data_IF_414549610362
#
_entry.id   IF_414549610362
#
_cell.length_a   1.000
_cell.length_b   1.000
_cell.length_c   1.000
_cell.angle_alpha   90.00
_cell.angle_beta   90.00
_cell.angle_gamma   90.00
#
_symmetry.space_group_name_H-M   'P 1'
#
loop_
_entity.id
_entity.type
_entity.pdbx_description
1 polymer ?
#
# COMPACT_ATOMS: atom_id res chain seq x y z
N UNK A 1 -46.65 -13.21 13.41
CA UNK A 1 -45.62 -13.33 11.96
C UNK A 1 -45.21 -14.48 11.91
N UNK A 2 -45.63 -15.78 11.30
CA UNK A 2 -44.71 -16.85 11.41
C UNK A 2 -43.85 -16.86 10.25
N UNK A 3 -42.43 -16.95 10.69
CA UNK A 3 -40.94 -17.26 9.80
C UNK A 3 -41.36 -18.60 9.08
N UNK A 4 -41.60 -18.44 7.85
CA UNK A 4 -41.59 -20.22 6.71
C UNK A 4 -40.21 -19.82 6.70
N UNK A 5 -39.99 -21.60 7.01
CA UNK A 5 -38.10 -21.83 6.74
C UNK A 5 -38.07 -22.29 4.77
N UNK A 6 -37.20 -21.53 4.17
CA UNK A 6 -36.83 -21.71 3.14
C UNK A 6 -36.77 -22.99 2.38
N UNK A 7 -36.92 -23.55 1.01
CA UNK A 7 -36.67 -25.33 0.68
C UNK A 7 -35.76 -25.22 0.11
N UNK A 8 -34.63 -26.35 0.03
CA UNK A 8 -33.71 -26.32 -0.53
C UNK A 8 -33.48 -26.05 -2.46
N UNK A 9 -34.92 -26.00 -2.80
CA UNK A 9 -34.89 -25.39 -3.82
C UNK A 9 -34.77 -24.26 -4.47
N UNK A 10 -35.03 -23.03 -3.68
CA UNK A 10 -34.45 -21.73 -4.03
C UNK A 10 -33.28 -21.83 -3.89
N UNK A 11 -32.09 -22.41 -3.97
CA UNK A 11 -30.65 -22.40 -4.00
C UNK A 11 -30.01 -21.97 -5.75
N UNK A 12 -30.98 -21.96 -6.61
CA UNK A 12 -30.46 -21.78 -8.06
C UNK A 12 -30.18 -20.68 -8.48
N UNK A 13 -30.13 -19.56 -7.33
CA UNK A 13 -29.76 -18.24 -8.21
C UNK A 13 -29.56 -17.64 -7.12
N UNK A 14 -28.46 -17.80 -6.25
CA UNK A 14 -27.20 -17.34 -5.58
C UNK A 14 -26.28 -17.02 -6.86
N UNK A 15 -26.29 -16.58 -7.90
CA UNK A 15 -25.25 -16.32 -8.42
C UNK A 15 -24.49 -15.66 -7.51
N UNK A 16 -22.69 -15.69 -7.60
CA UNK A 16 -21.57 -15.34 -6.58
C UNK A 16 -21.79 -14.16 -6.70
N UNK A 17 -21.71 -13.60 -5.25
CA UNK A 17 -20.95 -12.53 -5.52
C UNK A 17 -19.31 -12.21 -5.13
N UNK A 18 -19.10 -13.13 -6.65
CA UNK A 18 -17.81 -12.28 -6.99
C UNK A 18 -17.28 -11.03 -5.86
N UNK A 19 -16.96 -10.88 -4.96
CA UNK A 19 -16.46 -9.98 -4.38
C UNK A 19 -15.09 -9.38 -5.59
N UNK A 20 -15.22 -8.66 -6.44
CA UNK A 20 -14.01 -8.61 -7.31
C UNK A 20 -13.32 -8.20 -6.51
N UNK A 21 -11.72 -8.91 -6.43
CA UNK A 21 -10.36 -8.79 -6.16
C UNK A 21 -10.50 -6.70 -7.15
N UNK A 22 -9.66 -6.11 -6.97
CA UNK A 22 -9.68 -5.18 -7.77
C UNK A 22 -8.73 -5.42 -8.55
N UNK A 23 -8.89 -5.49 -9.72
CA UNK A 23 -8.00 -6.14 -11.04
C UNK A 23 -6.81 -4.50 -11.07
N UNK A 24 -5.51 -4.52 -10.13
CA UNK A 24 -4.70 -3.94 -10.49
C UNK A 24 -4.11 -3.98 -12.39
N UNK A 25 -4.60 -3.08 -13.28
CA UNK A 25 -4.57 -3.06 -14.24
C UNK A 25 -3.25 -2.19 -14.75
N UNK A 26 -1.93 -2.29 -14.48
CA UNK A 26 -0.61 -2.07 -15.00
C UNK A 26 -1.09 -1.16 -16.13
N UNK A 27 -0.59 -0.21 -16.83
CA UNK A 27 -1.16 0.54 -17.90
C UNK A 27 0.11 -0.69 -18.68
N UNK A 28 -0.20 -0.95 -19.61
CA UNK A 28 0.51 -2.20 -20.47
C UNK A 28 1.55 -0.75 -21.36
N UNK A 29 2.94 -0.62 -20.83
CA UNK A 29 4.14 -0.33 -21.72
C UNK A 29 5.45 -1.05 -20.66
N UNK A 30 5.64 -2.04 -21.88
CA UNK A 30 6.66 -2.75 -21.94
C UNK A 30 7.06 -4.12 -20.53
N UNK A 31 6.90 -5.09 -20.40
CA UNK A 31 6.74 -6.24 -19.43
C UNK A 31 7.82 -5.94 -18.39
N UNK A 32 8.97 -5.97 -19.09
CA UNK A 32 10.14 -5.25 -18.31
C UNK A 32 10.04 -4.27 -17.33
N UNK A 33 9.39 -2.81 -18.00
CA UNK A 33 8.82 -1.94 -17.32
C UNK A 33 7.97 -1.92 -16.42
N UNK A 34 7.04 -3.27 -16.50
CA UNK A 34 5.81 -3.12 -15.85
C UNK A 34 5.76 -4.03 -14.60
N UNK A 35 7.08 -4.54 -14.24
CA UNK A 35 7.59 -5.25 -13.02
C UNK A 35 8.98 -4.53 -12.48
N UNK A 36 9.77 -4.09 -13.01
CA UNK A 36 10.34 -2.97 -12.51
C UNK A 36 9.60 -1.37 -11.59
N UNK A 37 8.53 -1.01 -12.64
CA UNK A 37 7.82 -0.25 -12.14
C UNK A 37 6.90 -0.48 -10.69
N UNK A 38 6.56 -1.36 -11.16
CA UNK A 38 5.60 -2.17 -9.21
C UNK A 38 6.69 -2.22 -8.24
N UNK A 39 8.25 -3.19 -8.44
CA UNK A 39 8.49 -2.78 -7.20
C UNK A 39 9.35 -1.49 -6.60
N UNK A 40 9.36 -0.97 -7.88
CA UNK A 40 9.61 0.32 -7.66
C UNK A 40 8.79 1.48 -6.49
N UNK A 41 7.72 1.20 -7.13
CA UNK A 41 6.28 1.48 -6.47
C UNK A 41 5.92 1.01 -4.78
N UNK A 42 6.17 -0.08 -4.67
CA UNK A 42 6.52 -0.94 -3.40
C UNK A 42 7.28 -0.08 -2.77
N UNK A 43 8.62 -0.18 -2.78
CA UNK A 43 9.53 0.45 -2.14
C UNK A 43 9.57 1.63 -1.83
N UNK A 44 8.88 2.37 -2.67
CA UNK A 44 8.64 4.18 -2.34
C UNK A 44 7.15 3.92 -1.88
N UNK A 45 6.73 2.99 -1.29
CA UNK A 45 5.59 3.14 -0.32
C UNK A 45 6.34 2.74 0.78
N UNK A 46 6.92 2.23 1.03
CA UNK A 46 7.86 1.55 2.01
C UNK A 46 8.12 2.74 2.79
N UNK A 47 9.12 3.09 1.87
CA UNK A 47 9.92 4.49 2.13
C UNK A 47 9.11 5.83 2.78
N UNK A 48 7.86 5.84 2.44
CA UNK A 48 7.31 6.95 2.86
C UNK A 48 6.36 6.57 4.21
N UNK A 49 6.95 5.33 4.24
CA UNK A 49 5.56 5.09 5.69
C UNK A 49 6.88 4.67 6.50
N UNK A 50 8.05 4.99 6.24
CA UNK A 50 9.31 4.62 6.98
C UNK A 50 9.25 6.80 7.31
N UNK A 51 9.32 6.81 6.55
CA UNK A 51 9.33 9.06 6.59
C UNK A 51 8.23 9.17 7.62
N UNK A 52 6.93 8.44 7.60
CA UNK A 52 6.16 8.85 8.71
C UNK A 52 6.39 8.33 10.15
N UNK A 53 7.19 6.99 9.59
CA UNK A 53 7.23 6.78 11.53
C UNK A 53 8.34 7.83 12.02
N UNK A 54 9.50 8.08 11.48
CA UNK A 54 10.48 9.03 11.83
C UNK A 54 9.64 10.35 12.40
N UNK A 55 8.58 10.94 11.75
CA UNK A 55 8.00 12.44 12.13
C UNK A 55 7.97 11.87 13.19
N UNK A 56 6.81 10.46 13.19
CA UNK A 56 5.91 10.70 14.82
C UNK A 56 6.82 10.20 15.71
N UNK A 57 7.74 9.51 15.65
CA UNK A 57 8.96 8.82 16.70
C UNK A 57 9.24 10.46 17.34
N UNK A 58 9.99 11.80 16.34
CA UNK A 58 10.07 13.11 16.46
C UNK A 58 9.28 13.83 17.75
N UNK A 59 8.30 13.86 16.94
CA UNK A 59 7.35 14.42 17.58
C UNK A 59 6.90 13.95 19.32
N UNK A 60 6.77 12.64 19.32
CA UNK A 60 6.84 12.11 20.61
C UNK A 60 7.96 12.08 21.03
N UNK A 61 9.06 13.27 21.04
CA UNK A 61 10.55 13.14 22.05
C UNK A 61 11.33 11.66 21.81
N UNK A 62 11.23 10.91 21.20
CA UNK A 62 11.86 9.47 21.14
C UNK A 62 12.64 9.38 20.20
N UNK A 63 13.06 10.67 19.36
CA UNK A 63 14.53 10.52 18.67
C UNK A 63 15.18 11.64 19.15
N UNK A 64 17.17 11.09 19.44
CA UNK A 64 17.66 12.59 19.64
C UNK A 64 17.80 13.32 18.43
N UNK A 65 18.36 14.28 18.32
CA UNK A 65 18.57 15.57 17.02
C UNK A 65 19.46 14.45 16.39
N UNK A 66 20.53 14.29 16.98
CA UNK A 66 21.68 13.05 15.44
C UNK A 66 20.62 11.85 15.32
N UNK A 67 19.52 11.26 15.64
CA UNK A 67 18.92 10.40 15.03
C UNK A 67 17.65 10.71 14.28
N UNK A 68 17.21 12.25 14.13
CA UNK A 68 16.37 12.49 13.11
C UNK A 68 17.52 13.21 12.50
N UNK A 69 18.22 13.48 12.22
CA UNK A 69 19.45 14.16 11.26
C UNK A 69 19.32 12.99 10.15
N UNK A 70 20.54 11.66 10.94
CA UNK A 70 20.14 10.49 10.38
C UNK A 70 19.90 9.33 9.77
N UNK A 71 18.05 9.84 10.50
CA UNK A 71 17.22 8.78 9.85
C UNK A 71 16.59 10.04 8.39
N UNK A 72 16.82 11.24 8.36
CA UNK A 72 16.19 12.30 7.36
C UNK A 72 17.39 12.36 5.68
N UNK A 73 18.46 11.91 6.62
CA UNK A 73 19.54 11.79 5.08
C UNK A 73 19.62 10.36 4.83
N UNK A 74 19.21 9.07 5.33
CA UNK A 74 18.80 7.72 5.31
C UNK A 74 17.72 7.43 3.95
N UNK A 75 16.81 7.97 4.13
CA UNK A 75 15.35 8.61 3.56
C UNK A 75 15.62 9.32 2.59
N UNK A 76 16.93 10.28 2.51
CA UNK A 76 16.93 11.15 1.22
C UNK A 76 17.84 10.33 0.25
N UNK A 77 18.82 9.79 0.59
CA UNK A 77 19.52 8.75 -0.07
C UNK A 77 18.65 7.66 -0.83
N UNK A 78 17.60 7.04 -0.32
CA UNK A 78 16.98 6.19 -0.58
C UNK A 78 15.66 6.45 -1.47
N UNK A 79 15.28 8.08 -1.69
CA UNK A 79 14.91 8.80 -3.02
C UNK A 79 15.65 8.99 -3.89
N UNK A 80 16.78 9.57 -3.63
CA UNK A 80 17.41 9.51 -4.83
C UNK A 80 18.13 8.59 -5.61
N UNK A 81 18.19 7.55 -5.08
CA UNK A 81 18.65 6.19 -5.51
C UNK A 81 17.53 5.40 -6.14
N UNK A 82 16.03 5.61 -5.79
CA UNK A 82 14.81 5.20 -7.05
C UNK A 82 14.90 6.07 -7.83
N UNK A 83 14.84 7.45 -7.84
CA UNK A 83 15.17 8.23 -8.92
C UNK A 83 16.26 7.62 -10.00
N UNK A 84 17.07 7.12 -9.25
CA UNK A 84 18.53 6.92 -10.06
C UNK A 84 17.92 5.96 -10.95
N UNK A 85 16.90 4.74 -10.20
CA UNK A 85 16.44 3.46 -10.96
C UNK A 85 15.58 3.60 -11.84
N UNK A 86 14.87 4.50 -11.47
CA UNK A 86 13.82 5.29 -12.74
C UNK A 86 14.57 5.93 -13.73
N UNK A 87 15.23 6.84 -13.42
CA UNK A 87 16.01 6.93 -14.76
C UNK A 87 16.63 5.81 -15.94
N UNK A 88 17.18 5.06 -14.80
CA UNK A 88 17.99 3.98 -15.55
C UNK A 88 16.99 2.77 -16.37
N UNK A 89 15.37 2.64 -16.31
CA UNK A 89 14.57 1.42 -16.15
C UNK A 89 13.50 2.38 -16.82
N UNK A 90 13.83 4.23 -17.48
CA UNK A 90 12.98 4.87 -18.26
C UNK A 90 11.32 4.66 -17.70
N UNK A 91 11.29 5.11 -16.58
CA UNK A 91 9.91 4.92 -15.88
C UNK A 91 9.80 6.52 -15.63
N UNK A 92 8.59 6.96 -15.14
CA UNK A 92 8.15 8.30 -15.01
C UNK A 92 8.09 8.03 -12.86
N UNK A 93 8.58 8.72 -12.56
CA UNK A 93 8.27 8.61 -11.10
C UNK A 93 7.17 8.84 -10.68
N UNK A 94 6.21 9.76 -11.36
CA UNK A 94 4.66 9.76 -11.17
C UNK A 94 4.15 8.83 -11.61
N UNK A 95 4.57 7.52 -12.60
CA UNK A 95 3.71 6.20 -12.54
C UNK A 95 4.14 5.46 -11.52
N UNK A 96 4.95 5.84 -10.13
CA UNK A 96 4.89 4.73 -9.18
C UNK A 96 3.88 5.31 -8.81
N UNK A 97 2.93 6.38 -8.77
CA UNK A 97 1.75 6.62 -7.74
C UNK A 97 0.41 5.64 -8.75
N UNK A 98 0.51 4.38 -8.29
CA UNK A 98 -1.08 3.98 -8.67
C UNK A 98 -2.49 4.72 -8.32
N UNK A 99 -2.98 4.21 -9.06
CA UNK A 99 -4.41 4.45 -9.00
C UNK A 99 -5.42 2.75 -8.82
N UNK A 100 -5.75 3.12 -7.29
CA UNK A 100 -6.31 1.29 -6.94
C UNK A 100 -7.67 1.43 -7.02
N UNK A 101 -8.06 2.70 -7.78
CA UNK A 101 -9.94 2.55 -7.62
C UNK A 101 -10.38 2.73 -6.68
N UNK A 102 -11.53 1.73 -6.20
CA UNK A 102 -12.37 2.46 -4.75
C UNK A 102 -11.24 2.56 -3.35
N UNK A 103 -10.29 2.12 -3.83
CA UNK A 103 -9.04 2.27 -2.61
C UNK A 103 -8.39 3.89 -2.49
N UNK A 104 -8.57 4.41 -3.73
CA UNK A 104 -8.01 5.74 -3.89
C UNK A 104 -6.49 5.31 -4.63
N UNK A 105 -5.62 6.36 -4.31
CA UNK A 105 -4.28 6.30 -4.55
C UNK A 105 -3.48 5.60 -3.66
N UNK A 106 -2.56 5.31 -4.54
CA UNK A 106 -1.13 4.06 -3.16
C UNK A 106 -0.55 5.52 -3.03
N UNK A 107 -0.16 6.77 -3.09
CA UNK A 107 0.73 7.87 -2.60
C UNK A 107 -0.34 8.83 -2.48
N UNK A 108 -0.11 9.73 -1.51
CA UNK A 108 -0.46 11.04 -1.72
C UNK A 108 0.22 11.73 -2.18
N UNK A 109 -0.45 13.44 -3.13
CA UNK A 109 0.34 14.13 -3.20
C UNK A 109 1.65 14.34 -2.57
N UNK A 110 2.56 14.86 -3.29
CA UNK A 110 3.66 14.97 -3.16
C UNK A 110 3.96 16.63 -1.87
N UNK A 111 4.96 16.13 -0.70
CA UNK A 111 4.09 16.92 0.25
C UNK A 111 3.05 17.42 1.16
N UNK A 112 1.70 16.51 0.86
CA UNK A 112 0.86 16.45 1.20
C UNK A 112 0.47 15.71 2.52
N UNK A 113 1.58 15.08 2.42
CA UNK A 113 1.01 14.25 3.59
C UNK A 113 1.88 14.06 5.22
N UNK A 114 1.45 14.69 6.00
CA UNK A 114 1.94 14.73 7.64
C UNK A 114 1.22 13.31 8.32
N UNK A 115 1.81 13.04 9.18
CA UNK A 115 1.02 12.01 10.36
C UNK A 115 -0.03 12.50 10.82
N UNK A 116 -1.13 12.09 11.68
CA UNK A 116 -2.14 12.49 12.05
C UNK A 116 -2.75 13.47 11.30
N UNK A 117 -2.44 14.24 10.35
CA UNK A 117 -3.58 14.90 9.71
C UNK A 117 -4.06 13.86 8.71
N UNK A 118 -5.09 13.97 8.30
CA UNK A 118 -6.14 13.27 7.48
C UNK A 118 -6.22 14.18 6.02
N UNK A 119 -6.02 13.31 4.68
CA UNK A 119 -6.06 13.94 3.63
C UNK A 119 -7.79 14.17 2.94
N UNK A 120 -7.91 14.67 2.30
CA UNK A 120 -9.13 14.78 1.53
C UNK A 120 -9.61 13.95 0.38
N UNK A 121 -8.30 13.43 0.23
CA UNK A 121 -8.07 11.92 -1.47
C UNK A 121 -8.29 10.48 -0.46
N UNK A 122 -7.73 10.81 0.56
CA UNK A 122 -7.42 9.42 1.08
C UNK A 122 -6.79 8.09 0.45
N UNK A 123 -5.42 8.26 0.48
CA UNK A 123 -3.86 7.06 0.40
C UNK A 123 -4.17 5.51 0.87
N UNK A 124 -3.61 4.63 0.28
CA UNK A 124 -3.45 3.55 0.70
C UNK A 124 -2.10 3.99 1.79
N UNK A 125 -1.33 4.69 2.13
CA UNK A 125 -0.46 5.16 2.67
C UNK A 125 -0.92 5.42 3.89
N UNK A 126 -1.95 6.34 4.06
CA UNK A 126 -2.56 7.31 5.05
C UNK A 126 -3.55 5.77 6.16
N UNK A 127 -4.29 4.89 4.55
CA UNK A 127 -4.65 3.60 5.46
C UNK A 127 -3.46 2.77 6.55
N UNK A 128 -2.27 2.29 5.69
CA UNK A 128 -1.48 1.44 6.38
C UNK A 128 -0.86 2.28 7.35
N UNK A 129 -0.75 3.48 7.36
CA UNK A 129 -0.14 4.35 8.92
C UNK A 129 -0.66 4.05 9.61
N UNK A 130 -2.44 4.09 9.40
CA UNK A 130 -3.18 4.10 10.55
C UNK A 130 -2.86 2.74 10.99
N UNK A 131 -3.14 1.76 10.01
CA UNK A 131 -3.13 0.26 10.43
C UNK A 131 -1.87 -0.21 11.59
N UNK A 132 -0.66 0.41 10.87
CA UNK A 132 0.54 0.27 11.89
C UNK A 132 0.54 1.07 13.11
N UNK A 133 -0.07 1.88 13.05
CA UNK A 133 -0.62 2.80 14.53
C UNK A 133 -1.39 1.65 15.07
N UNK A 134 -2.10 1.86 14.75
CA UNK A 134 -3.27 0.76 15.82
C UNK A 134 -2.84 -0.80 16.21
N UNK A 135 -1.99 -1.44 15.23
CA UNK A 135 -0.95 -2.47 15.66
C UNK A 135 -1.96 -3.72 15.16
N UNK A 136 -2.81 -3.82 14.18
CA UNK A 136 -3.66 -4.62 13.30
C UNK A 136 -2.62 -5.63 12.37
N UNK A 137 -3.32 -7.15 12.54
CA UNK A 137 -2.67 -7.66 11.30
C UNK A 137 -3.84 -7.82 10.48
N UNK A 138 -3.46 -7.90 9.42
CA UNK A 138 -3.92 -7.78 8.05
C UNK A 138 -3.53 -9.40 7.62
N UNK A 139 -4.22 -10.19 7.31
CA UNK A 139 -4.22 -11.25 6.23
C UNK A 139 -4.91 -11.16 5.05
N UNK A 140 -4.17 -11.09 3.59
CA UNK A 140 -4.59 -10.94 2.19
C UNK A 140 -4.14 -12.09 1.42
N UNK A 141 -5.26 -12.73 0.35
CA UNK A 141 -4.62 -13.28 -1.05
C UNK A 141 -4.67 -12.50 -2.00
N UNK A 142 -3.83 -12.61 -3.19
CA UNK A 142 -3.92 -12.01 -4.26
C UNK A 142 -3.90 -13.21 -5.27
N UNK A 143 -4.51 -13.01 -6.04
CA UNK A 143 -4.06 -14.30 -7.40
C UNK A 143 -3.67 -13.70 -8.46
N UNK A 144 -2.66 -13.51 -8.86
CA UNK A 144 -1.73 -12.71 -9.95
C UNK A 144 -2.16 -13.48 -10.98
N UNK A 145 -2.65 -12.86 -12.65
CA UNK A 145 -2.84 -13.71 -13.58
C UNK A 145 -2.24 -13.04 -15.14
N UNK A 146 -2.26 -13.93 -15.76
CA UNK A 146 -1.86 -13.06 -17.44
C UNK A 146 -2.84 -14.24 -18.09
N UNK A 147 -3.21 -13.23 -19.08
CA UNK A 147 -4.17 -13.88 -20.56
C UNK A 147 -5.64 -14.41 -19.99
N UNK A 148 -6.45 -14.46 -18.99
CA UNK A 148 -6.93 -15.12 -18.06
C UNK A 148 -6.28 -16.55 -17.36
N UNK A 149 -5.37 -16.52 -17.11
CA UNK A 149 -4.58 -18.13 -16.70
C UNK A 149 -3.91 -17.16 -14.79
N UNK A 150 -4.70 -17.60 -14.08
CA UNK A 150 -4.01 -17.44 -12.83
C UNK A 150 -2.79 -18.31 -12.56
N UNK A 151 -1.80 -17.34 -12.61
CA UNK A 151 -0.29 -18.04 -12.88
C UNK A 151 0.22 -17.47 -11.46
N UNK A 152 0.05 -17.05 -10.38
CA UNK A 152 0.78 -16.67 -9.06
C UNK A 152 -0.03 -16.48 -8.21
N UNK A 153 -0.23 -17.76 -7.00
CA UNK A 153 -1.07 -16.77 -6.10
C UNK A 153 -0.20 -17.01 -4.68
N UNK A 154 -0.39 -15.60 -4.42
CA UNK A 154 0.44 -14.58 -3.47
C UNK A 154 -0.54 -14.31 -2.05
N UNK A 155 -0.43 -15.14 -0.85
CA UNK A 155 -0.97 -14.65 0.47
C UNK A 155 0.16 -13.64 1.06
N UNK A 156 -0.49 -12.36 1.12
CA UNK A 156 0.66 -11.40 2.16
C UNK A 156 -0.65 -11.65 3.59
N UNK A 157 0.28 -11.97 4.61
CA UNK A 157 0.50 -11.73 5.89
C UNK A 157 1.23 -10.59 6.04
N UNK A 158 0.53 -9.44 6.49
CA UNK A 158 1.04 -8.28 7.04
C UNK A 158 0.69 -7.81 8.87
N UNK A 159 1.61 -7.87 9.48
CA UNK A 159 1.91 -8.01 10.55
C UNK A 159 2.61 -6.46 10.83
N UNK A 160 1.85 -5.82 11.35
CA UNK A 160 2.04 -4.07 11.43
C UNK A 160 2.18 -3.82 13.10
N UNK A 161 3.02 -4.25 13.69
CA UNK A 161 3.24 -3.55 14.86
C UNK A 161 3.94 -2.06 14.87
N UNK A 162 3.78 -1.20 15.88
CA UNK A 162 4.25 -0.23 16.27
C UNK A 162 4.88 -0.43 17.42
N UNK A 163 6.44 0.22 16.96
CA UNK A 163 7.29 0.19 18.76
C UNK A 163 7.04 1.60 19.58
N UNK A 164 5.80 2.11 18.98
CA UNK A 164 5.50 3.20 20.05
C UNK A 164 4.57 2.87 20.96
N UNK A 165 4.62 1.59 21.13
CA UNK A 165 3.94 0.85 22.66
C UNK A 165 4.46 -0.07 23.37
N UNK A 166 5.91 -0.12 22.90
CA UNK A 166 6.27 -1.30 23.72
C UNK A 166 6.85 -0.88 24.87
N UNK A 167 6.32 -0.25 25.81
CA UNK A 167 6.84 -0.09 27.61
C UNK A 167 5.31 -0.38 27.78
#
# INVERSE_FOLDING_TARGET
MQITAAQPQDWGQIEGSSTGIPVLRPKAQNAQAGLGSLVLTVVELVRQLMEAQVVRRMEAGRLTEAEIERAGQSLQTMRDQILTICDLLEIDPNDLNLDLGELGRLLPKEGAYYPDQPSQDGSLLELLDRLITTGIVVDGEIDIGLAQLDLIHARLKLVLVSDAKLI
#
